data_IF_523652410529
#
_entry.id   IF_523652410529
#
_cell.length_a   1.000
_cell.length_b   1.000
_cell.length_c   1.000
_cell.angle_alpha   90.00
_cell.angle_beta   90.00
_cell.angle_gamma   90.00
#
_symmetry.space_group_name_H-M   'P 1'
#
loop_
_entity.id
_entity.type
_entity.pdbx_description
1 polymer ?
#
# COMPACT_ATOMS: atom_id res chain seq x y z
N UNK A 1 -20.89 -23.55 -11.97
CA UNK A 1 -20.69 -22.79 -10.68
C UNK A 1 -19.17 -21.82 -11.39
N UNK A 2 -19.06 -21.03 -11.11
CA UNK A 2 -17.70 -19.78 -11.40
C UNK A 2 -16.79 -20.25 -10.47
N UNK A 3 -15.81 -20.88 -10.35
CA UNK A 3 -14.68 -21.38 -9.47
C UNK A 3 -13.95 -19.99 -9.37
N UNK A 4 -14.27 -19.39 -8.23
CA UNK A 4 -13.19 -18.39 -7.26
C UNK A 4 -12.00 -18.84 -7.35
N UNK A 5 -10.64 -17.96 -7.54
CA UNK A 5 -9.16 -18.43 -6.92
C UNK A 5 -9.16 -18.23 -5.81
N UNK A 6 -9.83 -16.63 -5.25
CA UNK A 6 -10.09 -16.06 -4.26
C UNK A 6 -11.32 -15.98 -3.31
N UNK A 7 -11.27 -15.81 -2.15
CA UNK A 7 -12.57 -15.69 -1.44
C UNK A 7 -12.52 -14.24 -1.49
N UNK A 8 -14.16 -13.53 -1.42
CA UNK A 8 -14.02 -12.56 -1.08
C UNK A 8 -13.73 -11.73 -0.08
N UNK A 9 -13.01 -10.62 -0.36
CA UNK A 9 -12.07 -9.55 0.71
C UNK A 9 -10.38 -9.66 0.51
N UNK A 10 -9.86 -10.39 -0.50
CA UNK A 10 -8.69 -10.83 -1.13
C UNK A 10 -8.83 -9.04 -2.02
N UNK A 11 -7.33 -8.53 -1.07
CA UNK A 11 -7.22 -7.09 -1.19
C UNK A 11 -6.03 -6.41 -1.71
N UNK A 12 -5.36 -5.11 -2.37
CA UNK A 12 -4.45 -4.84 -2.19
C UNK A 12 -4.20 -3.29 -1.97
N UNK A 13 -3.91 -3.25 -1.03
CA UNK A 13 -3.45 -1.67 -0.17
C UNK A 13 -2.05 -0.87 -0.63
N UNK A 14 -2.14 0.14 -0.86
CA UNK A 14 -0.66 1.45 -0.74
C UNK A 14 -1.56 2.01 0.54
N UNK A 15 -0.33 2.08 1.76
CA UNK A 15 -0.29 3.47 2.27
C UNK A 15 0.89 4.22 2.62
N UNK A 16 1.03 5.37 3.23
CA UNK A 16 1.72 6.37 3.18
C UNK A 16 1.68 7.13 4.06
N UNK A 17 2.69 6.73 5.12
CA UNK A 17 3.34 7.72 6.55
C UNK A 17 3.90 8.60 6.66
N UNK A 18 4.17 9.23 7.36
CA UNK A 18 5.04 10.44 7.22
C UNK A 18 4.72 11.17 8.89
N UNK A 19 6.04 11.78 9.19
CA UNK A 19 6.03 12.37 10.55
C UNK A 19 4.89 13.45 10.87
N UNK A 20 3.78 13.58 11.62
CA UNK A 20 2.92 14.50 11.19
C UNK A 20 3.66 16.20 11.59
N UNK A 21 2.87 16.94 11.84
CA UNK A 21 3.57 18.32 12.38
C UNK A 21 4.35 18.78 11.48
N UNK A 22 5.32 18.46 10.58
CA UNK A 22 6.53 18.41 10.02
C UNK A 22 6.23 18.84 8.55
N UNK A 23 7.46 19.84 8.21
CA UNK A 23 7.32 20.21 6.54
C UNK A 23 8.30 19.37 5.96
N UNK A 24 9.47 18.68 6.84
CA UNK A 24 10.19 17.63 6.12
C UNK A 24 10.75 16.89 7.00
N UNK A 25 11.12 15.74 7.07
CA UNK A 25 11.72 14.63 7.96
C UNK A 25 10.88 13.24 7.23
N UNK A 26 10.68 11.92 8.14
CA UNK A 26 10.88 10.62 7.59
C UNK A 26 9.07 10.31 7.31
N UNK A 27 9.35 9.33 6.34
CA UNK A 27 7.92 8.82 5.49
C UNK A 27 8.40 7.50 5.35
N UNK A 28 7.65 6.61 5.33
CA UNK A 28 7.46 4.97 4.83
C UNK A 28 6.10 5.30 3.81
N UNK A 29 6.43 3.76 3.40
CA UNK A 29 5.50 3.40 1.95
C UNK A 29 5.32 2.08 2.45
N UNK A 30 4.12 1.30 2.64
CA UNK A 30 3.61 -0.05 2.78
C UNK A 30 2.64 -0.20 1.46
N UNK A 31 3.18 -1.02 0.74
CA UNK A 31 2.45 -2.16 -0.04
C UNK A 31 2.46 -3.14 0.34
N UNK A 32 0.94 -3.49 0.03
CA UNK A 32 0.64 -5.17 0.53
C UNK A 32 -0.26 -5.97 0.16
N UNK A 33 -0.30 -6.77 -0.51
CA UNK A 33 -1.85 -7.52 -0.68
C UNK A 33 -1.99 -8.78 0.34
N UNK A 34 -3.33 -8.83 0.87
CA UNK A 34 -4.13 -9.89 1.65
C UNK A 34 -4.43 -10.62 0.31
N UNK A 35 -4.09 -12.38 0.78
CA UNK A 35 -4.89 -13.02 -0.23
C UNK A 35 -5.34 -14.29 0.27
N UNK A 36 -7.01 -14.16 0.67
CA UNK A 36 -7.62 -15.68 1.02
C UNK A 36 -8.32 -16.02 -0.27
N UNK A 37 -7.59 -17.82 0.04
CA UNK A 37 -8.13 -19.02 -1.30
C UNK A 37 -8.95 -19.40 -1.05
N UNK A 38 -10.35 -19.66 -2.07
CA UNK A 38 -11.03 -20.26 -2.15
C UNK A 38 -11.29 -21.43 -1.45
N UNK A 39 -11.93 -22.34 -0.69
CA UNK A 39 -11.54 -23.49 0.10
C UNK A 39 -12.18 -24.87 -1.47
N UNK A 40 -12.66 -24.57 -2.35
CA UNK A 40 -12.96 -25.48 -3.30
C UNK A 40 -12.07 -24.91 -4.30
N UNK A 41 -11.51 -24.06 -4.64
CA UNK A 41 -9.82 -24.16 -5.21
C UNK A 41 -9.22 -25.11 -4.52
N UNK A 42 -8.69 -24.64 -3.17
CA UNK A 42 -7.34 -25.48 -2.54
C UNK A 42 -8.01 -27.02 -2.78
N UNK A 43 -9.19 -27.20 -2.05
CA UNK A 43 -9.69 -28.68 -2.22
C UNK A 43 -9.39 -29.54 -3.80
N UNK A 44 -9.21 -28.85 -5.24
CA UNK A 44 -9.11 -28.67 -6.25
C UNK A 44 -7.27 -28.93 -6.45
N UNK A 45 -6.59 -27.94 -5.80
CA UNK A 45 -4.91 -28.21 -6.05
C UNK A 45 -4.47 -29.22 -5.35
N UNK A 46 -5.27 -29.49 -4.29
CA UNK A 46 -4.75 -30.72 -3.04
C UNK A 46 -4.92 -32.08 -3.75
N UNK A 47 -6.24 -32.53 -4.78
CA UNK A 47 -6.35 -33.47 -5.31
C UNK A 47 -5.67 -33.49 -7.22
N UNK A 48 -5.23 -32.54 -7.37
CA UNK A 48 -4.63 -32.67 -8.39
C UNK A 48 -2.84 -32.88 -8.06
N UNK A 49 -2.07 -31.78 -7.18
CA UNK A 49 -0.81 -31.81 -6.70
C UNK A 49 -1.07 -32.41 -5.38
N UNK A 50 -1.97 -33.21 -4.91
CA UNK A 50 -1.03 -33.84 -3.75
C UNK A 50 -1.54 -33.18 -2.39
N UNK A 51 -1.01 -33.97 -1.13
CA UNK A 51 -1.31 -33.17 0.28
C UNK A 51 -0.06 -32.11 0.56
N UNK A 52 0.46 -31.19 -0.19
CA UNK A 52 1.11 -29.96 -0.46
C UNK A 52 0.78 -29.37 0.38
N UNK A 53 0.78 -28.50 2.00
CA UNK A 53 0.44 -27.32 2.38
C UNK A 53 0.01 -26.67 1.98
N UNK A 54 -0.86 -26.49 0.82
CA UNK A 54 -1.31 -25.23 0.36
C UNK A 54 -2.22 -24.01 1.24
N UNK A 55 -1.62 -23.28 1.91
CA UNK A 55 -2.51 -22.56 3.15
C UNK A 55 -3.04 -21.87 2.90
N UNK A 56 -4.19 -21.32 3.44
CA UNK A 56 -5.59 -20.70 3.27
C UNK A 56 -5.24 -19.37 2.92
N UNK A 57 -4.33 -18.96 3.49
CA UNK A 57 -4.10 -17.17 3.23
C UNK A 57 -1.91 -17.03 3.15
N UNK A 58 -2.29 -15.48 2.50
CA UNK A 58 -1.20 -15.14 2.26
C UNK A 58 -1.06 -13.69 2.52
N UNK A 59 0.21 -13.15 2.78
CA UNK A 59 0.36 -11.83 2.80
C UNK A 59 1.77 -11.19 2.43
N UNK A 60 1.71 -10.48 0.94
CA UNK A 60 2.89 -10.25 0.33
C UNK A 60 3.01 -9.07 0.60
N UNK A 61 4.55 -8.16 0.93
CA UNK A 61 4.65 -6.57 1.15
C UNK A 61 5.90 -6.07 0.85
N UNK A 62 5.84 -4.51 0.68
CA UNK A 62 7.07 -3.76 0.22
C UNK A 62 6.68 -2.63 1.22
N UNK A 63 7.56 -2.35 1.89
CA UNK A 63 7.84 -1.42 2.85
C UNK A 63 8.80 -0.50 2.51
N UNK A 64 8.88 1.11 1.86
CA UNK A 64 9.85 1.92 1.90
C UNK A 64 9.86 2.59 2.52
N UNK A 65 11.34 3.46 2.94
CA UNK A 65 11.45 3.91 4.16
C UNK A 65 12.45 4.90 3.17
N UNK A 66 11.99 6.61 3.79
CA UNK A 66 12.55 7.37 2.83
C UNK A 66 12.46 8.60 3.79
N UNK A 67 12.31 9.96 3.14
CA UNK A 67 12.07 11.45 3.78
C UNK A 67 10.87 11.71 2.90
N UNK A 68 10.19 13.06 3.42
CA UNK A 68 9.13 13.78 2.90
C UNK A 68 9.86 15.21 2.92
N UNK A 69 9.27 16.18 1.86
CA UNK A 69 8.94 17.79 1.82
C UNK A 69 7.21 17.85 1.35
N UNK A 70 7.19 18.82 2.46
CA UNK A 70 6.10 19.39 1.87
C UNK A 70 6.55 20.73 1.33
N UNK A 71 5.93 20.63 0.24
CA UNK A 71 5.82 22.60 -0.89
C UNK A 71 4.35 23.27 -0.38
N UNK A 72 4.02 24.15 0.44
CA UNK A 72 2.91 24.45 0.93
C UNK A 72 2.14 25.59 0.13
N UNK A 73 3.37 26.53 -0.73
CA UNK A 73 2.50 27.30 -1.54
C UNK A 73 1.89 26.42 -2.89
N UNK A 74 2.43 25.16 -3.44
CA UNK A 74 2.19 24.44 -4.20
C UNK A 74 0.89 23.36 -3.95
N UNK A 75 0.79 23.20 -2.51
CA UNK A 75 0.10 21.66 -2.23
C UNK A 75 0.31 20.79 -2.44
N UNK A 76 1.74 20.78 -2.23
CA UNK A 76 2.85 19.77 -3.17
C UNK A 76 3.65 19.16 -2.00
N UNK A 77 3.71 17.67 -2.38
CA UNK A 77 3.89 16.75 -1.50
C UNK A 77 5.13 16.01 -1.85
N UNK A 78 6.64 15.76 -1.45
CA UNK A 78 7.15 14.73 -2.30
C UNK A 78 7.74 14.12 -0.80
N UNK A 79 8.10 12.60 -1.62
CA UNK A 79 8.21 11.49 -0.95
C UNK A 79 10.04 11.01 -1.41
N UNK A 80 10.51 10.59 -0.95
CA UNK A 80 12.17 10.13 -1.67
C UNK A 80 12.64 8.91 -0.67
N UNK A 81 12.37 8.07 -1.02
CA UNK A 81 12.98 6.65 -0.84
C UNK A 81 13.94 5.62 -1.08
N UNK A 82 14.45 5.62 0.24
CA UNK A 82 16.19 4.78 -0.19
C UNK A 82 16.50 3.77 0.40
N UNK A 83 15.49 2.54 1.06
CA UNK A 83 15.40 1.74 1.17
C UNK A 83 14.54 0.64 1.26
N UNK A 84 14.04 -0.31 0.86
CA UNK A 84 12.89 -1.31 0.28
C UNK A 84 12.94 -2.65 1.30
N UNK A 85 12.16 -2.89 2.09
CA UNK A 85 11.60 -3.82 2.76
C UNK A 85 11.27 -5.12 2.36
N UNK A 86 10.91 -6.07 1.61
CA UNK A 86 10.15 -6.89 0.81
C UNK A 86 9.88 -8.27 1.52
N UNK A 87 9.01 -8.79 1.35
CA UNK A 87 8.87 -10.45 2.09
C UNK A 87 7.58 -10.92 1.98
N UNK A 88 7.37 -11.91 1.95
CA UNK A 88 6.04 -12.40 1.80
C UNK A 88 5.78 -13.58 3.17
N UNK A 89 4.68 -14.21 3.95
CA UNK A 89 4.48 -15.08 4.30
C UNK A 89 2.62 -15.71 4.11
N UNK A 90 2.82 -17.08 4.52
CA UNK A 90 1.42 -17.67 4.51
C UNK A 90 1.13 -17.93 5.85
N UNK A 91 -0.64 -18.65 6.07
CA UNK A 91 -1.11 -19.65 7.13
C UNK A 91 -2.18 -20.23 7.48
N UNK A 92 -2.11 -21.61 7.48
CA UNK A 92 -4.06 -21.86 7.57
C UNK A 92 -4.48 -20.91 7.76
N UNK A 93 -4.85 -20.52 8.60
CA UNK A 93 -5.43 -19.61 9.79
C UNK A 93 -5.22 -18.15 9.88
N UNK A 94 -5.80 -17.15 10.29
CA UNK A 94 -5.15 -15.82 10.32
C UNK A 94 -4.72 -15.83 11.38
N UNK A 95 -4.52 -16.12 12.50
CA UNK A 95 -3.23 -16.12 13.86
C UNK A 95 -2.41 -17.07 12.97
N UNK A 96 -2.19 -18.09 12.68
CA UNK A 96 -1.01 -18.19 11.76
C UNK A 96 -0.53 -17.55 11.45
N UNK A 97 -1.03 -17.06 10.14
CA UNK A 97 -0.36 -15.85 9.66
C UNK A 97 0.04 -14.63 9.93
N UNK A 98 -1.00 -14.32 10.92
CA UNK A 98 -0.21 -12.84 11.43
C UNK A 98 1.02 -13.24 12.09
N UNK A 99 0.86 -14.09 13.04
CA UNK A 99 2.42 -14.29 13.98
C UNK A 99 3.50 -14.96 12.86
N UNK A 100 3.42 -15.25 11.88
CA UNK A 100 4.40 -15.31 10.80
C UNK A 100 4.66 -14.50 10.51
N UNK A 101 3.55 -13.37 10.12
CA UNK A 101 4.34 -12.21 9.10
C UNK A 101 4.77 -11.37 10.74
N UNK A 102 4.87 -11.59 11.89
CA UNK A 102 5.52 -10.72 12.88
C UNK A 102 6.96 -11.29 13.07
N UNK A 103 7.27 -12.49 12.29
CA UNK A 103 8.76 -13.23 12.71
C UNK A 103 9.29 -13.10 11.24
N UNK A 104 8.83 -13.38 10.43
CA UNK A 104 9.48 -13.26 9.48
C UNK A 104 10.91 -12.35 9.09
N UNK A 105 11.69 -12.29 8.09
CA UNK A 105 12.99 -11.41 7.70
C UNK A 105 12.38 -10.96 6.78
N UNK A 106 12.73 -9.48 6.64
CA UNK A 106 12.45 -8.73 5.58
C UNK A 106 13.66 -8.51 4.46
N UNK A 107 13.71 -8.85 3.49
CA UNK A 107 14.82 -8.62 2.46
C UNK A 107 14.80 -6.61 1.89
N UNK A 108 16.23 -6.41 2.28
CA UNK A 108 16.47 -5.40 2.06
C UNK A 108 17.36 -5.51 1.21
N UNK A 109 16.72 -4.14 0.05
CA UNK A 109 16.95 -3.53 -0.90
C UNK A 109 17.45 -2.22 -0.73
N UNK A 110 18.62 -1.31 -1.78
CA UNK A 110 18.52 -0.16 -1.34
C UNK A 110 18.18 0.39 -2.86
N UNK A 111 17.22 1.68 -2.78
CA UNK A 111 16.87 2.18 -3.82
C UNK A 111 16.27 3.45 -4.04
N UNK A 112 16.37 3.84 -5.04
CA UNK A 112 16.17 5.45 -5.02
C UNK A 112 14.73 5.67 -5.81
N UNK A 113 13.31 5.80 -4.88
CA UNK A 113 12.55 5.96 -5.84
C UNK A 113 11.80 7.15 -5.38
N UNK A 114 10.73 7.71 -5.91
CA UNK A 114 10.26 9.11 -5.60
C UNK A 114 8.69 9.00 -5.61
N UNK A 115 7.97 9.76 -5.17
CA UNK A 115 6.47 10.22 -5.13
C UNK A 115 6.33 11.26 -5.34
N UNK A 116 5.38 12.22 -5.78
CA UNK A 116 5.43 13.56 -5.79
C UNK A 116 3.60 13.19 -5.51
N UNK A 117 2.81 14.07 -4.60
CA UNK A 117 1.25 14.32 -4.60
C UNK A 117 1.32 15.45 -4.68
N UNK A 118 -0.23 15.69 -5.68
CA UNK A 118 -1.39 17.23 -5.22
C UNK A 118 -1.91 16.77 -3.82
N UNK A 119 -2.18 17.78 -2.90
CA UNK A 119 -2.97 17.48 -1.88
C UNK A 119 -4.48 18.49 -1.97
N UNK A 120 -5.46 17.89 -2.13
CA UNK A 120 -7.00 18.44 -2.50
C UNK A 120 -7.73 18.09 -1.27
N UNK A 121 -8.76 18.98 -0.20
CA UNK A 121 -9.55 18.48 0.28
C UNK A 121 -9.23 17.33 1.14
N UNK A 122 -10.12 16.52 0.90
CA UNK A 122 -9.63 15.18 1.98
C UNK A 122 -8.96 13.71 0.37
N UNK A 123 -8.06 14.26 -0.43
CA UNK A 123 -7.61 13.77 -1.51
C UNK A 123 -6.14 14.03 -1.30
N UNK A 124 -5.38 13.09 -1.34
CA UNK A 124 -4.20 13.35 -1.90
C UNK A 124 -3.97 12.84 -3.01
N UNK A 125 -3.40 13.17 -4.31
CA UNK A 125 -3.25 12.54 -5.77
C UNK A 125 -1.75 12.27 -6.49
N UNK A 126 -1.41 11.31 -6.62
CA UNK A 126 -0.48 10.89 -7.08
C UNK A 126 -0.23 11.63 -8.28
N UNK A 127 0.72 12.67 -8.76
CA UNK A 127 0.78 13.37 -10.06
C UNK A 127 2.17 12.73 -10.67
N UNK A 128 3.05 12.55 -9.67
CA UNK A 128 4.55 11.87 -10.49
C UNK A 128 4.75 10.78 -9.61
N UNK A 129 5.54 9.42 -10.01
CA UNK A 129 6.45 8.75 -9.45
C UNK A 129 7.20 8.26 -10.38
N UNK A 130 8.37 7.78 -9.43
CA UNK A 130 10.04 7.61 -10.66
C UNK A 130 11.35 6.54 -9.67
N UNK A 131 11.73 6.45 -10.70
CA UNK A 131 13.00 5.52 -10.12
C UNK A 131 14.17 6.80 -10.25
N UNK A 132 15.07 6.84 -9.25
CA UNK A 132 16.51 7.68 -10.35
C UNK A 132 17.60 6.39 -10.37
N UNK A 133 18.09 6.34 -11.19
CA UNK A 133 18.82 5.41 -11.61
C UNK A 133 20.59 6.16 -11.08
N UNK A 134 21.62 5.09 -10.74
CA UNK A 134 22.55 5.58 -10.05
C UNK A 134 23.37 6.64 -11.09
N UNK A 135 23.51 5.78 -12.20
CA UNK A 135 24.29 5.99 -13.49
C UNK A 135 23.84 7.74 -14.49
N UNK A 136 22.96 8.29 -13.23
CA UNK A 136 22.33 9.58 -13.76
C UNK A 136 21.03 9.43 -14.60
N UNK A 137 20.40 9.84 -14.25
CA UNK A 137 19.02 10.06 -15.17
C UNK A 137 17.65 9.38 -14.32
N UNK A 138 16.33 9.69 -14.08
CA UNK A 138 15.22 9.66 -13.62
C UNK A 138 14.31 9.04 -15.34
N UNK A 139 13.59 8.26 -14.59
CA UNK A 139 12.54 7.48 -15.02
C UNK A 139 11.50 7.31 -14.58
N UNK A 140 10.88 8.31 -14.84
CA UNK A 140 9.14 8.70 -14.14
C UNK A 140 8.02 8.56 -15.17
N UNK A 141 6.90 8.56 -14.22
CA UNK A 141 5.51 8.59 -14.92
C UNK A 141 5.07 9.88 -14.27
N UNK A 142 4.59 10.55 -15.32
CA UNK A 142 4.02 11.85 -14.82
C UNK A 142 2.16 11.46 -15.11
N UNK A 143 1.64 12.13 -14.37
CA UNK A 143 -0.15 11.63 -14.21
C UNK A 143 -0.77 13.31 -14.42
N UNK A 144 -1.24 13.15 -15.42
CA UNK A 144 -2.77 14.78 -15.62
C UNK A 144 -3.84 14.03 -15.47
N UNK A 145 -4.68 13.78 -14.34
CA UNK A 145 -5.81 13.79 -14.45
C UNK A 145 -6.76 14.31 -15.22
N UNK A 146 -5.86 15.63 -15.88
CA UNK A 146 -6.95 16.55 -17.20
C UNK A 146 -7.75 17.65 -15.78
N UNK A 147 -8.51 18.06 -16.99
CA UNK A 147 -9.78 19.27 -16.41
C UNK A 147 -11.18 18.84 -17.08
N UNK A 148 -12.11 18.81 -16.02
CA UNK A 148 -13.46 18.05 -16.56
C UNK A 148 -14.05 18.82 -18.40
N UNK A 149 -13.77 19.90 -18.28
CA UNK A 149 -13.76 20.90 -19.72
C UNK A 149 -12.66 20.34 -20.83
N UNK A 150 -11.67 20.70 -21.00
CA UNK A 150 -10.44 20.64 -21.92
C UNK A 150 -9.34 19.95 -21.86
N UNK A 151 -9.45 18.70 -21.12
CA UNK A 151 -8.12 18.03 -21.00
C UNK A 151 -8.22 16.19 -20.41
N UNK A 152 -8.11 15.13 -21.88
CA UNK A 152 -8.26 14.44 -20.87
C UNK A 152 -7.10 13.45 -20.20
N UNK A 153 -7.86 13.06 -18.98
CA UNK A 153 -6.74 12.17 -18.40
C UNK A 153 -5.43 11.71 -18.93
N UNK A 154 -4.48 11.67 -18.87
CA UNK A 154 -3.19 11.24 -19.42
C UNK A 154 -2.06 10.98 -18.48
N UNK A 155 -1.42 10.03 -18.31
CA UNK A 155 0.12 9.63 -18.38
C UNK A 155 1.27 9.35 -19.25
N UNK A 156 2.45 9.96 -18.49
CA UNK A 156 3.25 10.13 -19.56
C UNK A 156 4.85 9.71 -18.89
N UNK A 157 5.72 8.32 -19.90
CA UNK A 157 6.34 8.40 -19.42
C UNK A 157 7.95 8.91 -19.78
N UNK A 158 8.59 9.57 -18.83
CA UNK A 158 9.80 10.29 -19.48
C UNK A 158 10.72 9.55 -18.66
N UNK A 159 11.51 9.67 -19.59
CA UNK A 159 13.04 9.15 -19.28
C UNK A 159 14.26 9.99 -19.52
N UNK A 160 15.15 10.68 -18.83
CA UNK A 160 16.16 11.72 -18.67
C UNK A 160 17.26 10.88 -18.68
N UNK A 161 17.70 11.01 -20.29
CA UNK A 161 19.36 10.19 -19.71
C UNK A 161 20.91 11.66 -20.12
N UNK A 162 21.45 11.74 -19.56
CA UNK A 162 22.82 12.94 -19.93
C UNK A 162 22.00 13.96 -19.86
N UNK A 163 21.18 14.54 -19.10
CA UNK A 163 20.36 15.41 -19.05
C UNK A 163 19.44 16.30 -20.54
N UNK A 164 19.67 14.96 -21.22
CA UNK A 164 17.92 15.07 -22.32
C UNK A 164 17.15 14.58 -21.66
N UNK A 165 15.74 14.71 -21.63
CA UNK A 165 14.39 14.46 -21.46
C UNK A 165 13.66 13.65 -22.40
N UNK A 166 13.58 12.47 -22.53
CA UNK A 166 12.52 12.01 -23.79
C UNK A 166 11.36 11.47 -23.22
N UNK A 167 9.85 11.79 -23.68
CA UNK A 167 9.25 11.28 -23.63
C UNK A 167 8.75 10.17 -24.90
N UNK A 168 8.68 8.85 -23.51
CA UNK A 168 8.82 7.44 -24.53
C UNK A 168 7.07 7.34 -24.81
N UNK A 169 6.44 7.45 -24.00
CA UNK A 169 4.99 6.98 -23.88
C UNK A 169 3.62 7.90 -23.09
N UNK A 170 2.73 7.52 -23.56
CA UNK A 170 1.36 8.67 -22.80
C UNK A 170 0.79 7.37 -23.29
N UNK A 171 -0.56 7.31 -21.99
CA UNK A 171 -1.67 6.75 -22.33
C UNK A 171 -2.64 7.48 -21.61
N UNK A 172 -3.93 7.56 -22.23
CA UNK A 172 -5.38 8.03 -21.89
C UNK A 172 -5.89 6.90 -21.76
N UNK A 173 -5.71 5.30 -21.52
CA UNK A 173 -6.88 4.43 -21.12
C UNK A 173 -7.10 4.43 -19.63
N UNK A 174 -6.01 4.30 -18.95
CA UNK A 174 -5.84 4.17 -17.83
C UNK A 174 -6.77 4.42 -16.67
N UNK A 175 -6.70 3.63 -15.61
CA UNK A 175 -7.94 3.93 -14.17
C UNK A 175 -7.31 4.97 -13.56
N UNK A 176 -7.32 5.76 -13.53
CA UNK A 176 -7.24 6.89 -12.68
C UNK A 176 -7.19 7.16 -11.36
N UNK A 177 -8.55 6.73 -11.21
CA UNK A 177 -8.71 6.73 -9.58
C UNK A 177 -7.86 5.99 -8.79
N UNK A 178 -6.75 4.93 -9.56
CA UNK A 178 -5.88 4.40 -8.03
C UNK A 178 -4.66 5.23 -8.07
N UNK A 179 -4.87 6.83 -8.23
CA UNK A 179 -3.96 7.44 -8.13
C UNK A 179 -4.36 8.29 -6.66
N UNK A 180 -5.90 8.51 -6.72
CA UNK A 180 -6.47 8.48 -5.48
C UNK A 180 -6.39 8.14 -4.39
N UNK A 181 -5.39 8.86 -3.12
CA UNK A 181 -5.46 8.23 -1.93
C UNK A 181 -6.12 8.78 -1.26
N UNK A 182 -6.90 8.66 -0.29
CA UNK A 182 -7.70 8.72 0.48
C UNK A 182 -6.59 9.46 2.22
N UNK A 183 -7.12 11.23 2.23
CA UNK A 183 -6.45 11.65 3.18
C UNK A 183 -7.60 12.93 3.78
N UNK A 184 -7.17 12.66 5.22
CA UNK A 184 -7.96 13.07 6.11
C UNK A 184 -7.09 14.18 7.19
N UNK A 185 -7.24 15.46 6.58
CA UNK A 185 -6.81 16.49 8.01
C UNK A 185 -7.19 16.85 8.84
N UNK A 186 -8.81 16.58 9.07
CA UNK A 186 -9.52 16.78 9.57
C UNK A 186 -10.28 15.60 10.40
N UNK A 187 -10.16 14.77 10.06
CA UNK A 187 -10.45 13.60 10.78
C UNK A 187 -9.72 12.31 10.75
N UNK A 188 -8.00 12.66 11.11
CA UNK A 188 -7.08 11.78 10.94
C UNK A 188 -7.18 10.33 11.51
N UNK A 189 -7.38 10.38 12.29
CA UNK A 189 -8.29 8.84 13.46
C UNK A 189 -9.08 8.09 12.49
N UNK A 190 -9.79 8.84 11.79
CA UNK A 190 -10.79 8.00 10.72
C UNK A 190 -9.23 6.88 9.63
N UNK A 191 -8.36 7.26 9.79
CA UNK A 191 -7.56 6.60 9.00
C UNK A 191 -6.30 5.27 9.44
N UNK A 192 -6.64 5.50 10.27
CA UNK A 192 -5.65 5.02 11.91
C UNK A 192 -6.21 3.20 12.06
N UNK A 193 -6.66 2.52 11.19
CA UNK A 193 -7.34 1.25 11.46
C UNK A 193 -7.98 1.24 10.05
N UNK A 194 -7.49 0.78 8.65
CA UNK A 194 -8.09 0.38 7.42
C UNK A 194 -8.86 -1.25 7.68
N UNK A 195 -9.67 -1.33 7.50
CA UNK A 195 -10.50 -2.66 7.07
C UNK A 195 -10.08 -3.46 6.11
N UNK A 196 -9.13 -4.42 6.03
CA UNK A 196 -8.57 -5.55 4.80
C UNK A 196 -9.01 -6.30 4.60
N UNK A 197 -10.09 -7.08 5.70
CA UNK A 197 -10.50 -8.36 5.43
C UNK A 197 -11.85 -8.55 6.11
N UNK A 198 -12.90 -9.24 5.34
CA UNK A 198 -13.86 -9.10 6.30
C UNK A 198 -14.79 -10.66 5.95
N UNK A 199 -15.15 -11.32 6.52
CA UNK A 199 -15.62 -12.75 6.13
C UNK A 199 -16.65 -12.89 7.52
N UNK A 200 -18.15 -13.37 6.88
CA UNK A 200 -19.07 -13.39 8.22
C UNK A 200 -19.01 -12.48 9.53
N UNK A 201 -18.51 -13.29 10.85
CA UNK A 201 -18.31 -12.49 11.86
C UNK A 201 -16.29 -12.09 12.45
N UNK A 202 -15.52 -12.52 11.50
CA UNK A 202 -14.28 -12.34 11.07
C UNK A 202 -13.86 -10.75 10.50
N UNK A 203 -12.90 -9.80 11.34
CA UNK A 203 -12.60 -8.81 10.62
C UNK A 203 -11.13 -8.58 10.92
N UNK A 204 -10.37 -8.39 10.10
CA UNK A 204 -9.18 -7.97 10.27
C UNK A 204 -9.00 -6.23 10.00
N UNK A 205 -8.46 -5.47 10.79
CA UNK A 205 -7.59 -4.24 10.72
C UNK A 205 -6.08 -4.30 10.48
N UNK A 206 -5.45 -3.33 9.45
CA UNK A 206 -4.70 -2.90 9.38
C UNK A 206 -4.36 -1.56 10.41
N UNK A 207 -3.29 -1.89 11.02
CA UNK A 207 -2.91 -0.50 12.03
C UNK A 207 -1.36 -0.12 11.38
N UNK A 208 -2.06 1.01 10.61
CA UNK A 208 -0.30 2.05 10.05
C UNK A 208 0.57 2.06 11.25
N UNK A 209 1.80 1.94 11.16
CA UNK A 209 2.68 1.88 12.13
C UNK A 209 2.95 3.30 12.47
N UNK A 210 2.98 4.67 12.12
CA UNK A 210 2.96 6.02 12.67
C UNK A 210 1.86 6.23 13.47
N UNK A 211 0.55 5.16 13.87
CA UNK A 211 -0.07 5.51 14.44
C UNK A 211 0.19 5.03 16.22
N UNK A 212 1.35 4.34 16.49
CA UNK A 212 1.89 3.73 17.45
C UNK A 212 2.96 4.84 18.01
N UNK A 213 3.90 5.56 17.35
CA UNK A 213 4.16 6.68 18.12
C UNK A 213 3.54 8.24 17.91
N UNK A 214 2.37 8.16 18.23
CA UNK A 214 2.02 9.46 18.30
C UNK A 214 1.64 9.31 20.05
N UNK A 215 2.03 10.66 20.69
CA UNK A 215 1.70 10.73 22.26
C UNK A 215 0.26 10.38 22.87
N UNK A 216 -1.16 10.53 22.18
CA UNK A 216 -1.88 10.07 22.04
C UNK A 216 -2.54 9.34 20.99
N UNK A 217 -2.46 7.83 21.89
CA UNK A 217 -3.06 6.52 21.32
C UNK A 217 -4.42 6.78 20.98
N UNK A 218 -4.73 6.59 19.66
CA UNK A 218 -6.31 6.40 19.10
C UNK A 218 -6.82 5.21 20.24
N UNK A 219 -7.86 5.25 20.45
CA UNK A 219 -8.25 4.20 21.08
C UNK A 219 -9.14 3.29 20.02
N UNK A 220 -8.01 1.61 20.07
CA UNK A 220 -8.77 0.60 19.57
C UNK A 220 -10.37 -0.06 19.72
N UNK A 221 -10.67 -0.57 18.85
CA UNK A 221 -12.09 -0.71 19.21
C UNK A 221 -12.21 -2.11 19.97
N UNK A 222 -13.08 -2.11 21.53
CA UNK A 222 -12.97 -2.92 21.51
C UNK A 222 -13.55 -4.40 21.09
N UNK A 223 -12.82 -5.73 21.60
CA UNK A 223 -12.91 -6.44 21.18
C UNK A 223 -11.88 -7.42 20.03
N UNK A 224 -10.90 -6.97 19.58
CA UNK A 224 -10.18 -6.91 18.76
C UNK A 224 -9.13 -7.81 19.85
N UNK A 225 -7.86 -8.89 19.17
CA UNK A 225 -6.82 -8.94 19.58
C UNK A 225 -5.83 -8.46 18.55
N UNK A 226 -5.09 -7.54 19.07
CA UNK A 226 -3.51 -7.34 18.40
C UNK A 226 -2.78 -7.97 18.19
N UNK A 227 -1.79 -8.34 16.92
CA UNK A 227 -1.05 -8.99 16.32
C UNK A 227 -0.05 -8.10 15.74
N UNK A 228 0.92 -8.04 16.41
CA UNK A 228 2.00 -6.75 15.11
C UNK A 228 0.94 -5.95 15.10
N UNK A 229 0.92 -5.48 13.87
CA UNK A 229 0.70 -3.88 13.20
C UNK A 229 -1.04 -4.81 12.76
N UNK A 230 -1.62 -5.45 13.04
CA UNK A 230 -3.16 -5.66 13.11
C UNK A 230 -3.86 -5.78 14.34
N UNK A 231 -5.32 -5.90 14.05
CA UNK A 231 -6.48 -6.24 14.96
C UNK A 231 -7.74 -7.44 14.34
N UNK A 232 -7.32 -8.11 15.33
CA UNK A 232 -8.35 -9.10 14.47
C UNK A 232 -9.27 -9.70 15.58
N UNK A 233 -10.48 -9.47 14.65
CA UNK A 233 -12.08 -9.97 15.69
C UNK A 233 -12.30 -11.22 14.93
N UNK A 234 -12.45 -12.15 15.73
CA UNK A 234 -12.97 -13.80 15.23
C UNK A 234 -13.90 -14.16 16.10
N UNK A 235 -14.47 -14.74 15.66
CA UNK A 235 -15.95 -15.48 16.64
C UNK A 235 -15.83 -15.72 17.81
N UNK A 236 -16.46 -14.64 18.91
CA UNK A 236 -16.39 -15.61 20.12
C UNK A 236 -17.19 -17.37 20.06
N UNK A 237 -16.23 -18.35 20.14
CA UNK A 237 -16.75 -19.43 20.61
C UNK A 237 -17.69 -19.56 21.94
#
# INVERSE_FOLDING_TARGET
MNVSFFREGSSHFRFIEWEPGKSTGYAEKIEFSFLAYDNHFLSKVKTEFGNEPFESYKIIWNKKVGKFKKEESEKRIFFVYTDSYASETTGSSLITLLENKTSVTENKTQIEEFDIFELGGDTGLLIEEGVRSPLGGDSRWSHSLGSMEFFAPSSIFTKQEAGTIKSEHVSNHYDYLQLRYEWNETEADKLFFKLIYKENETQLFFVPPYTNGLTTKTKEPFGYKRIGDFLLKEEMK
#
